data_IF_214212720851
#
_entry.id   IF_214212720851
#
_cell.length_a   1.000
_cell.length_b   1.000
_cell.length_c   1.000
_cell.angle_alpha   90.00
_cell.angle_beta   90.00
_cell.angle_gamma   90.00
#
_symmetry.space_group_name_H-M   'P 1'
#
loop_
_entity.id
_entity.type
_entity.pdbx_description
1 polymer ?
#
# COMPACT_ATOMS: atom_id res chain seq x y z
N UNK A 1 -2.66 15.38 -8.87
CA UNK A 1 -2.35 13.96 -9.48
C UNK A 1 -0.46 13.76 -9.50
N UNK A 2 0.01 14.09 -7.34
CA UNK A 2 0.92 13.94 -7.27
C UNK A 2 1.93 12.77 -6.53
N UNK A 3 0.34 12.25 -6.49
CA UNK A 3 0.63 10.22 -5.85
C UNK A 3 1.61 9.56 -6.96
N UNK A 4 2.22 8.38 -6.95
CA UNK A 4 2.83 6.74 -7.70
C UNK A 4 3.17 7.91 -9.03
N UNK A 5 4.64 8.89 -8.61
CA UNK A 5 4.88 9.59 -10.20
C UNK A 5 6.45 8.66 -10.50
N UNK A 6 6.58 7.73 -9.61
CA UNK A 6 7.68 6.40 -10.01
C UNK A 6 6.87 5.31 -10.93
N UNK A 7 7.64 4.87 -12.05
CA UNK A 7 6.72 4.35 -12.89
C UNK A 7 7.04 2.37 -11.84
N UNK A 8 7.75 2.49 -11.45
CA UNK A 8 8.29 1.44 -10.43
C UNK A 8 7.40 0.92 -9.78
N UNK A 9 6.33 2.04 -8.53
CA UNK A 9 5.99 1.99 -7.71
C UNK A 9 4.69 1.40 -8.45
N UNK A 10 4.28 2.47 -9.33
CA UNK A 10 3.10 2.21 -10.53
C UNK A 10 2.51 0.74 -10.67
N UNK A 11 3.89 -0.11 -11.40
CA UNK A 11 4.57 -1.39 -11.97
C UNK A 11 3.60 -2.56 -10.82
N UNK A 12 4.46 -1.61 -9.89
CA UNK A 12 4.54 -2.65 -8.72
C UNK A 12 3.30 -2.66 -7.88
N UNK A 13 2.47 -1.95 -7.85
CA UNK A 13 0.85 -2.00 -7.42
C UNK A 13 0.01 -2.44 -8.34
N UNK A 14 0.47 -2.58 -9.63
CA UNK A 14 -0.65 -3.21 -10.75
C UNK A 14 -0.28 -5.03 -10.38
N UNK A 15 0.92 -5.18 -9.49
CA UNK A 15 1.23 -6.67 -9.12
C UNK A 15 0.48 -7.04 -7.73
N UNK A 16 1.05 -5.86 -7.01
CA UNK A 16 0.50 -6.31 -5.68
C UNK A 16 -0.86 -6.15 -4.67
N UNK A 17 -1.35 -5.24 -6.35
CA UNK A 17 -3.62 -4.67 -5.49
C UNK A 17 -3.88 -6.35 -6.01
N UNK A 18 -3.77 -6.23 -7.42
CA UNK A 18 -4.74 -7.49 -7.50
C UNK A 18 -4.10 -8.90 -6.67
N UNK A 19 -3.03 -9.11 -6.24
CA UNK A 19 -2.46 -10.41 -5.10
C UNK A 19 -3.55 -9.78 -4.14
N UNK A 20 -3.59 -8.87 -3.02
CA UNK A 20 -4.04 -8.42 -1.94
C UNK A 20 -5.45 -9.35 -2.19
N UNK A 21 -6.29 -7.88 -3.29
CA UNK A 21 -7.50 -8.65 -2.91
C UNK A 21 -7.89 -10.10 -3.72
N UNK A 22 -7.01 -10.84 -4.35
CA UNK A 22 -7.60 -12.23 -4.84
C UNK A 22 -6.94 -12.87 -3.10
N UNK A 23 -6.15 -12.63 -2.31
CA UNK A 23 -6.13 -13.05 -1.14
C UNK A 23 -7.37 -13.05 -0.46
N UNK A 24 -7.91 -11.61 -0.24
CA UNK A 24 -8.77 -11.26 0.60
C UNK A 24 -10.47 -12.30 -0.21
N UNK A 25 -10.62 -12.36 -1.31
CA UNK A 25 -11.69 -13.13 -2.31
C UNK A 25 -11.59 -14.09 -1.70
N UNK A 26 -10.59 -15.17 -1.79
CA UNK A 26 -9.83 -16.72 -2.10
C UNK A 26 -10.40 -17.35 -0.86
N UNK A 27 -9.85 -16.21 0.52
CA UNK A 27 -9.98 -16.42 1.92
C UNK A 27 -11.88 -16.82 1.82
N UNK A 28 -12.23 -16.76 1.41
CA UNK A 28 -14.17 -16.41 1.47
C UNK A 28 -14.72 -17.45 0.38
N UNK A 29 -13.73 -17.74 -0.47
CA UNK A 29 -14.67 -18.78 -0.99
C UNK A 29 -13.91 -20.20 -1.22
N UNK A 30 -12.60 -20.38 -1.29
CA UNK A 30 -11.77 -21.85 -0.77
C UNK A 30 -11.97 -22.34 0.56
N UNK A 31 -12.50 -23.86 0.91
CA UNK A 31 -11.70 -24.30 1.86
C UNK A 31 -11.01 -24.15 2.87
N UNK A 32 -11.29 -24.17 4.15
CA UNK A 32 -10.00 -23.48 5.17
C UNK A 32 -8.86 -24.16 5.04
N UNK A 33 -8.73 -25.41 4.46
CA UNK A 33 -7.44 -26.04 4.34
C UNK A 33 -6.58 -24.96 3.23
N UNK A 34 -6.75 -23.96 2.29
CA UNK A 34 -6.14 -23.27 1.99
C UNK A 34 -5.99 -21.77 2.38
N UNK A 35 -6.24 -21.38 3.57
CA UNK A 35 -6.22 -20.09 4.56
C UNK A 35 -4.65 -19.56 4.11
N UNK A 36 -3.69 -20.22 4.10
CA UNK A 36 -2.55 -20.01 3.88
C UNK A 36 -1.76 -19.44 2.65
N UNK A 37 -2.84 -20.06 1.70
CA UNK A 37 -2.42 -19.80 0.42
C UNK A 37 -3.25 -18.18 -0.44
N UNK A 38 -4.25 -18.22 0.77
CA UNK A 38 -4.99 -17.05 0.54
C UNK A 38 -4.09 -15.83 1.84
N UNK A 39 -3.82 -16.13 2.79
CA UNK A 39 -2.70 -15.36 3.49
C UNK A 39 -1.80 -14.77 2.84
N UNK A 40 -0.96 -15.54 2.44
CA UNK A 40 0.09 -15.49 1.50
C UNK A 40 0.27 -14.31 0.25
N UNK A 41 -1.00 -14.47 -0.48
CA UNK A 41 -1.21 -13.63 -1.81
C UNK A 41 -1.76 -12.36 -0.82
N UNK A 42 -2.26 -12.58 0.10
CA UNK A 42 -2.65 -11.26 0.59
C UNK A 42 -1.17 -10.35 1.57
N UNK A 43 -0.76 -11.17 1.93
CA UNK A 43 0.67 -10.24 2.71
C UNK A 43 1.67 -9.90 2.00
N UNK A 44 1.85 -10.46 0.45
CA UNK A 44 3.23 -10.64 -0.26
C UNK A 44 2.71 -9.34 -1.27
N UNK A 45 1.21 -9.43 -1.48
CA UNK A 45 0.54 -8.32 -2.46
C UNK A 45 0.47 -6.66 -1.58
N UNK A 46 0.15 -6.95 -0.07
CA UNK A 46 0.45 -6.03 0.38
C UNK A 46 1.90 -5.26 0.43
N UNK A 47 2.62 -6.04 1.04
CA UNK A 47 4.17 -5.90 0.83
C UNK A 47 5.13 -5.15 -0.19
N UNK A 48 4.44 -5.72 -1.46
CA UNK A 48 4.64 -5.44 -2.77
C UNK A 48 4.58 -3.87 -2.66
N UNK A 49 2.92 -3.83 -2.57
CA UNK A 49 2.79 -2.39 -2.24
C UNK A 49 3.39 -1.36 -1.35
N UNK A 50 3.62 -1.91 -0.68
CA UNK A 50 4.72 -0.96 1.08
C UNK A 50 6.24 -0.68 0.42
N UNK A 51 6.81 -1.88 -0.53
CA UNK A 51 7.93 -1.48 -1.27
C UNK A 51 8.01 -0.41 -2.13
N UNK A 52 6.77 -0.55 -3.03
CA UNK A 52 6.75 0.85 -4.23
C UNK A 52 6.90 1.99 -3.30
N UNK A 53 5.63 1.93 -2.28
CA UNK A 53 5.77 3.58 -1.50
C UNK A 53 6.74 3.52 -0.47
N UNK A 54 7.58 3.06 -0.01
CA UNK A 54 9.29 3.25 0.57
C UNK A 54 9.90 3.69 -0.82
N UNK A 55 9.88 3.52 -1.53
CA UNK A 55 10.90 3.97 -2.97
C UNK A 55 10.14 5.10 -3.43
N UNK A 56 9.01 5.36 -3.42
CA UNK A 56 7.96 6.76 -3.40
C UNK A 56 8.32 7.74 -2.35
N UNK A 57 8.75 7.66 -1.67
CA UNK A 57 8.75 8.18 -0.12
C UNK A 57 7.74 8.88 0.42
N UNK A 58 6.74 7.64 0.08
CA UNK A 58 5.14 7.99 1.30
C UNK A 58 4.61 7.03 1.89
N UNK A 59 3.54 7.55 2.67
CA UNK A 59 2.91 6.14 3.68
C UNK A 59 1.76 5.47 2.74
N UNK A 60 1.76 4.50 3.00
CA UNK A 60 0.64 3.79 2.23
C UNK A 60 -0.83 4.15 2.76
N UNK A 61 -1.56 4.19 1.55
CA UNK A 61 -2.67 5.11 1.81
C UNK A 61 -3.28 4.96 3.24
N UNK A 62 -3.80 3.64 3.57
CA UNK A 62 -4.00 3.11 4.50
C UNK A 62 -3.63 3.77 5.84
N UNK A 63 -2.28 3.48 5.73
CA UNK A 63 -1.37 3.96 7.15
C UNK A 63 -1.52 5.56 6.99
N UNK A 64 -1.61 6.75 5.97
CA UNK A 64 -1.95 8.06 5.92
C UNK A 64 -2.84 8.04 6.50
N UNK A 65 -4.10 7.40 6.25
CA UNK A 65 -5.42 7.37 7.33
C UNK A 65 -5.27 6.93 8.08
N UNK A 66 -5.14 6.37 8.92
CA UNK A 66 -4.88 5.75 10.01
C UNK A 66 -4.26 6.80 11.01
N UNK A 67 -3.12 7.29 10.15
CA UNK A 67 -2.09 8.00 10.92
C UNK A 67 -2.94 9.58 11.42
N UNK A 68 -3.11 10.16 9.94
CA UNK A 68 -4.56 11.22 10.03
C UNK A 68 -5.90 11.13 11.57
N UNK A 69 -6.04 9.90 11.51
CA UNK A 69 -7.41 9.75 12.44
C UNK A 69 -7.07 9.86 13.63
N UNK A 70 -5.46 9.42 13.93
CA UNK A 70 -4.86 9.19 15.36
C UNK A 70 -3.96 11.09 15.32
N UNK A 71 -4.08 11.54 14.56
CA UNK A 71 -3.31 13.15 14.81
C UNK A 71 -1.50 12.63 14.73
N UNK A 72 -1.22 11.70 14.19
CA UNK A 72 -0.25 11.34 14.05
C UNK A 72 0.86 11.58 12.85
N UNK A 73 1.61 12.24 12.51
CA UNK A 73 3.18 12.50 11.60
C UNK A 73 2.45 11.70 10.27
N UNK A 74 1.96 11.74 9.25
CA UNK A 74 1.99 11.30 8.13
C UNK A 74 2.42 11.73 6.61
N UNK A 75 3.37 10.66 5.52
CA UNK A 75 3.43 11.58 4.18
C UNK A 75 2.20 10.98 3.68
N UNK A 76 1.52 11.95 2.96
CA UNK A 76 0.23 11.38 2.02
C UNK A 76 1.02 11.14 0.61
N UNK A 77 1.93 12.85 0.35
CA UNK A 77 2.65 12.95 -0.80
C UNK A 77 3.96 12.98 -0.59
N UNK A 78 5.04 12.22 -1.54
CA UNK A 78 6.23 12.52 -1.64
C UNK A 78 6.91 13.89 -0.88
N UNK A 79 7.76 14.48 -0.13
CA UNK A 79 8.47 15.46 -0.08
C UNK A 79 9.29 16.21 -1.53
N UNK A 80 9.58 14.86 -2.54
CA UNK A 80 10.08 15.43 -3.80
C UNK A 80 9.13 16.07 -4.43
N UNK A 81 7.50 15.80 -4.54
CA UNK A 81 6.78 16.18 -5.33
C UNK A 81 5.89 16.98 -4.26
N UNK A 82 6.15 17.26 -3.50
CA UNK A 82 4.69 18.28 -2.10
C UNK A 82 5.96 18.96 -1.65
N UNK A 83 7.15 19.84 -1.32
CA UNK A 83 7.92 19.95 -0.62
C UNK A 83 6.98 21.24 0.47
N UNK A 84 5.76 21.57 0.57
CA UNK A 84 5.29 22.70 1.26
C UNK A 84 3.87 22.04 2.07
N UNK A 85 3.84 20.68 2.02
CA UNK A 85 3.09 19.63 3.12
C UNK A 85 2.97 20.10 3.82
N UNK A 86 1.43 20.77 4.68
CA UNK A 86 1.62 21.07 6.47
C UNK A 86 1.88 19.64 7.73
N UNK A 87 1.74 18.66 6.87
CA UNK A 87 1.47 17.30 7.56
C UNK A 87 2.75 16.26 7.53
N UNK A 88 3.72 17.09 6.78
CA UNK A 88 5.40 16.67 6.71
C UNK A 88 6.01 17.00 8.09
N UNK A 89 6.01 15.62 9.24
CA UNK A 89 6.98 15.80 10.38
C UNK A 89 8.28 15.77 9.47
#
# INVERSE_FOLDING_TARGET
MLRHQLPSNFAIHMVGIPMAVSGLVLLAVLPWDYWWVCASLFVLGYFLQWVGHCWEGNDVGEWAAIKRLLGLPYVGISPRWNPSDPHQL
#
